data_IF_215212887986
#
_entry.id   IF_215212887986
#
_cell.length_a   1.000
_cell.length_b   1.000
_cell.length_c   1.000
_cell.angle_alpha   90.00
_cell.angle_beta   90.00
_cell.angle_gamma   90.00
#
_symmetry.space_group_name_H-M   'P 1'
#
loop_
_entity.id
_entity.type
_entity.pdbx_description
1 polymer ?
#
# COMPACT_ATOMS: atom_id res chain seq x y z
N UNK A 1 9.66 -18.94 -51.70
CA UNK A 1 10.07 -17.98 -51.23
C UNK A 1 9.15 -17.61 -50.11
N UNK A 2 8.45 -17.63 -49.31
CA UNK A 2 7.59 -17.29 -48.48
C UNK A 2 7.66 -15.62 -47.90
N UNK A 3 7.30 -14.94 -47.94
CA UNK A 3 7.22 -13.45 -46.96
C UNK A 3 6.10 -13.29 -45.73
N UNK A 4 6.72 -13.62 -44.64
CA UNK A 4 5.66 -13.51 -43.62
C UNK A 4 5.13 -11.94 -42.89
N UNK A 5 3.76 -11.54 -42.93
CA UNK A 5 3.12 -11.10 -42.28
C UNK A 5 3.25 -9.68 -42.09
N UNK A 6 2.34 -8.99 -42.41
CA UNK A 6 2.01 -7.88 -42.02
C UNK A 6 1.33 -7.77 -40.41
N UNK A 7 1.69 -7.39 -39.38
CA UNK A 7 1.07 -6.97 -38.46
C UNK A 7 0.21 -5.92 -38.31
N UNK A 8 -1.04 -5.89 -38.31
CA UNK A 8 -1.95 -5.15 -38.68
C UNK A 8 -1.61 -4.17 -37.11
N UNK A 9 -1.49 -2.89 -37.19
CA UNK A 9 -1.54 -1.95 -36.15
C UNK A 9 -2.80 -1.17 -35.90
N UNK A 10 -4.05 -2.00 -35.24
CA UNK A 10 -5.15 -2.00 -35.51
C UNK A 10 -5.19 -1.01 -33.79
N UNK A 11 -4.04 -0.18 -33.93
CA UNK A 11 -4.38 0.87 -32.86
C UNK A 11 -5.52 1.44 -32.80
N UNK A 12 -6.48 1.61 -31.84
CA UNK A 12 -7.82 2.51 -31.85
C UNK A 12 -7.33 3.70 -31.07
N UNK A 13 -7.06 4.89 -31.99
CA UNK A 13 -6.53 6.06 -32.13
C UNK A 13 -7.70 6.82 -31.73
N UNK A 14 -8.17 7.28 -30.39
CA UNK A 14 -9.20 7.71 -29.76
C UNK A 14 -8.93 9.32 -30.16
N UNK A 15 -9.44 9.90 -31.13
CA UNK A 15 -8.90 10.84 -32.07
C UNK A 15 -9.06 12.13 -31.07
N UNK A 16 -9.55 11.75 -29.84
CA UNK A 16 -9.99 13.06 -29.20
C UNK A 16 -8.51 13.68 -28.29
N UNK A 17 -7.69 12.95 -27.88
CA UNK A 17 -6.12 13.00 -26.90
C UNK A 17 -5.06 13.75 -27.76
N UNK A 18 -4.69 14.78 -27.11
CA UNK A 18 -3.82 15.82 -27.63
C UNK A 18 -2.31 14.73 -27.62
N UNK A 19 -1.24 15.05 -28.43
CA UNK A 19 -0.37 14.34 -28.18
C UNK A 19 0.34 13.89 -27.27
N UNK A 20 0.45 15.15 -26.22
CA UNK A 20 1.11 15.18 -24.75
C UNK A 20 0.72 13.94 -24.13
N UNK A 21 -0.72 13.84 -23.85
CA UNK A 21 -1.81 12.84 -23.16
C UNK A 21 -1.58 11.34 -24.18
N UNK A 22 -1.39 11.43 -25.17
CA UNK A 22 -1.13 10.08 -25.76
C UNK A 22 0.03 9.28 -25.51
N UNK A 23 1.01 10.13 -25.23
CA UNK A 23 2.17 10.06 -25.00
C UNK A 23 2.72 9.54 -23.58
N UNK A 24 1.95 10.19 -22.77
CA UNK A 24 2.11 9.96 -21.49
C UNK A 24 1.73 8.39 -20.96
N UNK A 25 0.32 8.46 -21.66
CA UNK A 25 -0.47 6.89 -21.55
C UNK A 25 0.35 6.23 -22.00
N UNK A 26 1.00 6.22 -23.24
CA UNK A 26 1.85 4.97 -23.96
C UNK A 26 2.99 4.57 -22.63
N UNK A 27 3.88 6.09 -22.31
CA UNK A 27 4.61 6.25 -21.16
C UNK A 27 4.22 4.96 -19.84
N UNK A 28 2.83 5.32 -19.37
CA UNK A 28 2.56 4.71 -18.42
C UNK A 28 2.26 2.88 -18.66
N UNK A 29 1.94 3.08 -20.11
CA UNK A 29 1.66 1.53 -20.14
C UNK A 29 2.96 0.79 -20.18
N UNK A 30 4.31 1.07 -20.65
CA UNK A 30 5.41 0.69 -20.65
C UNK A 30 5.81 0.70 -19.50
N UNK A 31 5.52 1.47 -18.35
CA UNK A 31 5.94 1.91 -17.31
C UNK A 31 5.35 0.22 -16.56
N UNK A 32 3.93 0.40 -16.38
CA UNK A 32 3.07 -0.39 -15.63
C UNK A 32 3.20 -2.04 -16.19
N UNK A 33 3.32 -2.29 -17.47
CA UNK A 33 3.24 -3.17 -17.94
C UNK A 33 4.28 -3.91 -18.26
N UNK A 34 5.46 -3.36 -18.59
CA UNK A 34 6.58 -3.96 -19.22
C UNK A 34 8.05 -4.16 -18.61
N UNK A 35 7.92 -2.60 -17.86
CA UNK A 35 9.22 -2.63 -17.00
C UNK A 35 9.66 -3.81 -15.95
N UNK A 36 8.47 -4.62 -15.44
CA UNK A 36 8.85 -6.03 -14.98
C UNK A 36 9.96 -6.90 -15.53
N UNK A 37 9.89 -6.76 -17.06
CA UNK A 37 10.77 -7.59 -17.69
C UNK A 37 12.07 -6.81 -18.64
N UNK A 38 12.29 -5.69 -18.26
CA UNK A 38 12.89 -4.96 -18.80
C UNK A 38 14.32 -4.70 -17.47
N UNK A 39 15.24 -3.48 -18.72
CA UNK A 39 16.30 -3.45 -17.28
C UNK A 39 16.12 -2.42 -16.80
N UNK A 40 16.49 -1.85 -15.62
CA UNK A 40 15.94 -1.28 -14.97
C UNK A 40 16.38 0.49 -15.43
N UNK A 41 17.56 0.85 -16.48
CA UNK A 41 17.79 2.06 -16.89
C UNK A 41 16.82 2.25 -17.86
N UNK A 42 15.66 1.14 -18.61
CA UNK A 42 14.25 1.55 -19.35
C UNK A 42 13.59 1.92 -18.65
N UNK A 43 12.91 1.39 -17.38
CA UNK A 43 11.80 2.20 -16.22
C UNK A 43 12.39 3.56 -16.30
N UNK A 44 13.52 3.81 -15.46
CA UNK A 44 13.93 5.20 -15.33
C UNK A 44 13.56 6.19 -16.69
N UNK A 45 14.22 5.49 -17.65
CA UNK A 45 14.39 6.28 -19.07
C UNK A 45 12.56 6.69 -19.36
N UNK A 46 11.46 5.82 -19.38
CA UNK A 46 10.30 6.26 -19.48
C UNK A 46 9.85 6.90 -18.55
N UNK A 47 9.97 6.67 -17.26
CA UNK A 47 9.69 7.77 -15.63
C UNK A 47 10.45 8.99 -16.13
N UNK A 48 11.19 9.08 -16.42
CA UNK A 48 12.13 10.59 -16.69
C UNK A 48 11.13 11.29 -17.68
N UNK A 49 11.06 10.71 -18.68
CA UNK A 49 10.48 11.33 -20.12
C UNK A 49 9.26 11.65 -19.86
N UNK A 50 7.90 10.78 -19.01
CA UNK A 50 6.59 11.20 -18.35
C UNK A 50 6.64 11.90 -17.49
N UNK A 51 7.47 12.58 -16.40
CA UNK A 51 8.49 13.21 -15.52
C UNK A 51 8.27 14.97 -16.43
N UNK A 52 9.07 14.34 -17.11
CA UNK A 52 9.16 15.91 -18.42
C UNK A 52 8.05 16.44 -18.98
N UNK A 53 6.91 15.46 -19.36
CA UNK A 53 5.95 15.55 -19.76
C UNK A 53 4.65 16.64 -18.49
N UNK A 54 4.69 15.72 -17.23
CA UNK A 54 4.06 16.09 -16.21
C UNK A 54 4.58 17.60 -16.04
N UNK A 55 5.57 18.01 -15.85
CA UNK A 55 6.26 19.29 -15.94
C UNK A 55 5.94 20.53 -16.88
N UNK A 56 6.47 20.25 -18.46
CA UNK A 56 5.60 20.85 -19.65
C UNK A 56 4.42 20.97 -19.70
N UNK A 57 3.55 20.59 -19.07
CA UNK A 57 1.97 20.18 -19.75
C UNK A 57 1.17 20.04 -18.03
N UNK A 58 1.72 20.76 -17.13
CA UNK A 58 2.01 21.13 -15.78
C UNK A 58 0.19 21.82 -15.12
N UNK A 59 -0.69 21.74 -15.95
CA UNK A 59 -2.26 21.93 -16.15
C UNK A 59 -2.96 20.49 -16.30
N UNK A 60 -2.50 19.71 -16.70
CA UNK A 60 -3.00 18.51 -17.24
C UNK A 60 -3.07 17.19 -16.09
N UNK A 61 -4.18 17.25 -15.00
CA UNK A 61 -4.25 16.59 -14.28
C UNK A 61 -4.05 14.86 -14.12
N UNK A 62 -4.53 14.70 -15.70
CA UNK A 62 -4.62 12.91 -16.33
C UNK A 62 -2.63 12.50 -16.45
N UNK A 63 -1.95 13.46 -16.97
CA UNK A 63 -0.50 13.61 -16.67
C UNK A 63 0.38 13.38 -15.69
N UNK A 64 0.23 14.11 -14.53
CA UNK A 64 0.13 14.02 -12.91
C UNK A 64 -0.28 12.31 -12.98
N UNK A 65 -1.46 11.79 -13.26
CA UNK A 65 -2.39 10.93 -12.14
C UNK A 65 -1.06 9.42 -12.92
N UNK A 66 -1.10 9.66 -14.24
CA UNK A 66 0.10 9.04 -14.77
C UNK A 66 1.50 8.56 -13.80
N UNK A 67 1.72 9.82 -13.96
CA UNK A 67 3.26 9.98 -13.58
C UNK A 67 2.57 9.04 -12.08
N UNK A 68 1.89 9.41 -11.09
CA UNK A 68 1.98 9.02 -9.55
C UNK A 68 1.74 7.31 -9.38
N UNK A 69 1.00 7.03 -10.49
CA UNK A 69 0.59 5.70 -10.52
C UNK A 69 2.05 4.82 -10.77
N UNK A 70 2.57 5.41 -12.16
CA UNK A 70 4.33 4.79 -12.54
C UNK A 70 5.02 4.80 -11.51
N UNK A 71 4.92 5.73 -10.60
CA UNK A 71 5.84 5.84 -9.34
C UNK A 71 5.16 4.98 -8.62
N UNK A 72 4.28 5.02 -8.33
CA UNK A 72 3.54 3.79 -7.21
C UNK A 72 3.90 2.08 -7.87
N UNK A 73 4.11 1.88 -9.01
CA UNK A 73 4.03 1.09 -9.46
C UNK A 73 5.96 0.46 -9.67
N UNK A 74 6.63 1.82 -9.59
CA UNK A 74 8.13 1.62 -9.17
C UNK A 74 8.20 1.19 -7.75
N UNK A 75 7.75 1.53 -7.05
CA UNK A 75 7.69 1.80 -5.35
C UNK A 75 7.69 0.26 -5.24
N UNK A 76 6.37 -0.26 -5.72
CA UNK A 76 6.31 -1.98 -5.43
C UNK A 76 7.32 -2.62 -6.46
N UNK A 77 7.42 -2.27 -7.48
CA UNK A 77 8.54 -3.46 -8.76
C UNK A 77 9.95 -3.08 -7.66
N UNK A 78 10.32 -2.26 -7.18
CA UNK A 78 11.86 -2.27 -6.88
C UNK A 78 11.85 -2.83 -5.53
N UNK A 79 10.59 -3.01 -4.67
CA UNK A 79 10.41 -2.99 -2.90
C UNK A 79 10.49 -4.78 -3.04
N UNK A 80 9.67 -5.49 -3.96
CA UNK A 80 9.43 -6.58 -4.13
C UNK A 80 10.98 -7.05 -4.83
N UNK A 81 11.90 -6.55 -5.09
CA UNK A 81 12.99 -6.49 -5.57
C UNK A 81 13.93 -6.34 -4.44
N UNK A 82 13.82 -6.07 -3.48
CA UNK A 82 14.70 -5.52 -2.42
C UNK A 82 15.49 -4.35 -2.48
N UNK A 83 15.29 -3.43 -3.84
CA UNK A 83 16.24 -2.31 -4.10
C UNK A 83 15.42 -1.24 -3.42
N UNK A 84 15.66 -1.21 -2.22
CA UNK A 84 14.78 -0.52 -1.34
C UNK A 84 15.21 1.00 -1.16
N UNK A 85 16.46 1.38 -1.53
CA UNK A 85 17.14 2.72 -2.36
C UNK A 85 16.39 3.69 -3.58
N UNK A 86 16.17 2.60 -4.41
CA UNK A 86 15.27 3.01 -5.32
C UNK A 86 13.70 3.25 -5.50
N UNK A 87 13.11 2.51 -4.70
CA UNK A 87 11.86 2.63 -3.83
C UNK A 87 11.77 3.92 -3.20
N UNK A 88 12.87 3.88 -2.12
CA UNK A 88 12.25 4.62 -1.43
C UNK A 88 12.19 6.53 -1.96
N UNK A 89 13.52 6.72 -3.20
CA UNK A 89 14.06 7.56 -4.02
C UNK A 89 12.26 7.64 -4.93
N UNK A 90 11.49 6.78 -5.07
CA UNK A 90 10.48 7.06 -5.64
C UNK A 90 9.61 7.46 -5.50
N UNK A 91 9.49 7.20 -3.58
CA UNK A 91 8.35 7.52 -2.38
C UNK A 91 8.65 8.79 -2.44
N UNK A 92 9.84 9.24 -2.38
CA UNK A 92 10.01 10.72 -2.04
C UNK A 92 9.80 12.04 -3.68
N UNK A 93 9.64 11.39 -4.77
CA UNK A 93 9.21 11.61 -6.10
C UNK A 93 7.63 11.93 -6.09
N UNK A 94 6.92 10.73 -5.16
CA UNK A 94 5.46 10.73 -5.32
C UNK A 94 4.79 11.85 -3.65
N UNK A 95 5.70 11.66 -2.92
CA UNK A 95 5.69 12.97 -1.46
C UNK A 95 6.08 14.32 -2.63
N UNK A 96 6.93 14.37 -3.31
CA UNK A 96 7.53 15.65 -3.57
C UNK A 96 6.10 16.50 -4.91
N UNK A 97 6.06 15.14 -5.78
CA UNK A 97 4.44 15.12 -6.22
C UNK A 97 3.47 15.95 -5.87
N UNK A 98 2.45 15.06 -4.58
CA UNK A 98 1.75 15.52 -3.72
C UNK A 98 2.10 16.66 -3.41
N UNK A 99 3.01 17.20 -2.76
CA UNK A 99 3.47 18.47 -2.14
C UNK A 99 2.97 19.87 -3.24
N UNK A 100 3.52 19.37 -4.16
CA UNK A 100 3.35 20.70 -5.50
C UNK A 100 2.14 20.63 -6.09
N UNK A 101 1.11 19.73 -5.75
CA UNK A 101 -0.66 19.66 -5.75
C UNK A 101 -1.41 19.01 -4.98
N UNK A 102 -1.13 19.63 -3.74
CA UNK A 102 -1.43 19.21 -2.38
C UNK A 102 -3.43 19.12 -2.10
N UNK A 103 -3.79 19.77 -3.23
CA UNK A 103 -4.95 19.95 -3.13
C UNK A 103 -5.87 18.70 -4.12
N UNK A 104 -5.32 17.99 -5.00
CA UNK A 104 -5.18 16.50 -5.27
C UNK A 104 -6.04 15.59 -4.60
N UNK A 105 -6.73 15.12 -4.55
CA UNK A 105 -7.63 14.11 -4.14
C UNK A 105 -6.98 12.67 -4.24
N UNK A 106 -6.74 13.20 -5.67
CA UNK A 106 -6.20 11.49 -6.44
C UNK A 106 -4.87 11.27 -6.05
N UNK A 107 -4.12 12.54 -5.91
CA UNK A 107 -2.78 12.28 -5.54
C UNK A 107 -2.30 12.30 -4.23
N UNK A 108 -3.24 12.24 -3.05
CA UNK A 108 -3.09 12.00 -1.98
C UNK A 108 -3.79 10.82 -1.86
N UNK A 109 -4.68 9.72 -2.59
CA UNK A 109 -4.64 8.67 -2.51
C UNK A 109 -4.29 7.83 -3.46
N UNK A 110 -2.76 8.37 -3.82
CA UNK A 110 -1.76 7.56 -4.70
C UNK A 110 -0.44 7.92 -3.51
N UNK A 111 -0.44 8.83 -3.08
CA UNK A 111 0.23 8.91 -1.74
C UNK A 111 0.07 7.68 -0.83
N UNK A 112 -0.80 8.35 -0.05
CA UNK A 112 -1.25 6.91 1.09
C UNK A 112 -1.23 5.48 1.02
N UNK A 113 -1.62 5.06 -1.23
CA UNK A 113 -1.28 3.59 -1.44
C UNK A 113 0.39 3.37 -1.59
N UNK A 114 1.16 4.34 -2.14
CA UNK A 114 2.34 3.77 -2.03
C UNK A 114 3.43 4.20 -0.23
N UNK A 115 2.87 5.17 0.13
CA UNK A 115 2.83 5.04 1.55
C UNK A 115 3.11 3.46 1.88
N UNK A 116 2.02 2.90 1.34
CA UNK A 116 1.46 1.33 2.68
C UNK A 116 2.04 0.78 1.99
N UNK A 117 2.70 0.62 0.47
CA UNK A 117 3.31 -0.72 -0.31
C UNK A 117 4.60 -0.51 0.24
N UNK A 118 5.42 1.00 0.68
CA UNK A 118 6.72 0.96 0.97
C UNK A 118 6.79 0.34 2.63
N UNK A 119 5.81 0.66 3.58
CA UNK A 119 5.91 -0.19 4.79
C UNK A 119 5.33 -1.28 4.51
N UNK A 120 4.66 -1.98 3.69
CA UNK A 120 4.98 -3.65 3.54
C UNK A 120 5.73 -3.94 2.88
N UNK A 121 6.86 -3.51 2.16
CA UNK A 121 7.91 -4.13 1.61
C UNK A 121 9.01 -3.94 2.92
N UNK A 122 9.24 -3.32 3.59
CA UNK A 122 10.08 -2.69 4.70
C UNK A 122 9.82 -3.54 5.90
N UNK A 123 8.67 -4.46 5.70
CA UNK A 123 8.23 -5.41 6.81
C UNK A 123 9.31 -6.11 6.53
N UNK A 124 10.31 -6.98 5.94
CA UNK A 124 11.20 -7.56 6.29
C UNK A 124 12.55 -7.04 6.51
N UNK A 125 12.69 -5.53 6.06
CA UNK A 125 13.72 -4.89 6.74
C UNK A 125 14.01 -4.70 8.15
N UNK A 126 15.03 -4.49 8.53
CA UNK A 126 16.20 -3.65 9.54
C UNK A 126 15.33 -2.09 9.96
N UNK A 127 14.68 -1.82 8.87
CA UNK A 127 14.91 -0.06 8.90
C UNK A 127 13.43 0.15 9.86
N UNK A 128 13.30 0.04 11.41
CA UNK A 128 12.12 0.78 12.10
C UNK A 128 12.13 1.70 12.01
N UNK A 129 13.01 2.61 12.02
CA UNK A 129 12.81 3.82 12.56
C UNK A 129 12.04 4.65 11.21
N UNK A 130 12.40 4.35 9.96
CA UNK A 130 11.89 4.58 7.94
C UNK A 130 10.56 4.23 8.48
N UNK A 131 10.42 2.84 8.79
CA UNK A 131 8.25 2.61 8.29
C UNK A 131 7.86 3.20 9.98
N UNK A 132 8.55 3.89 10.51
CA UNK A 132 7.88 4.61 11.71
C UNK A 132 7.50 5.73 11.16
N UNK A 133 8.60 7.03 10.95
CA UNK A 133 7.98 7.37 10.24
C UNK A 133 7.01 7.34 8.94
N UNK A 134 7.29 6.69 8.06
CA UNK A 134 6.43 6.29 6.72
C UNK A 134 5.32 6.26 7.68
N UNK A 135 4.75 5.81 8.44
CA UNK A 135 2.90 5.42 9.20
C UNK A 135 2.79 6.88 9.94
N UNK A 136 4.01 7.71 10.42
CA UNK A 136 3.48 8.94 11.25
C UNK A 136 3.36 10.03 10.05
N UNK A 137 3.19 10.00 8.26
CA UNK A 137 3.07 10.58 7.47
C UNK A 137 1.84 10.36 6.81
N UNK A 138 1.58 8.88 7.06
CA UNK A 138 -0.01 8.63 6.48
C UNK A 138 -0.79 8.95 7.36
N UNK A 139 -0.55 8.44 9.46
CA UNK A 139 -1.34 9.20 10.22
C UNK A 139 -2.08 10.38 9.96
N UNK A 140 -1.04 11.36 9.93
CA UNK A 140 -0.81 13.04 9.50
C UNK A 140 -1.88 13.23 8.42
N UNK A 141 -1.55 12.16 7.05
CA UNK A 141 -3.18 12.27 5.94
C UNK A 141 -3.78 11.88 6.17
N UNK A 142 -4.36 10.73 6.87
CA UNK A 142 -5.51 10.09 7.23
C UNK A 142 -6.20 11.39 7.98
N UNK A 143 -5.62 11.65 8.88
CA UNK A 143 -6.76 12.93 9.74
C UNK A 143 -6.94 13.97 9.14
N UNK A 144 -6.11 14.46 8.33
CA UNK A 144 -6.53 15.71 7.32
C UNK A 144 -7.63 14.90 6.43
N UNK A 145 -7.68 14.07 6.26
CA UNK A 145 -8.91 13.32 4.96
C UNK A 145 -9.99 12.14 5.81
N UNK A 146 -10.04 12.66 7.04
CA UNK A 146 -10.78 11.89 8.03
C UNK A 146 -11.80 11.14 7.19
N UNK A 147 -12.40 11.39 6.31
CA UNK A 147 -13.82 10.88 5.35
C UNK A 147 -13.32 10.32 4.49
N UNK A 148 -11.95 10.36 4.00
CA UNK A 148 -11.92 9.80 2.78
C UNK A 148 -11.39 8.26 2.74
N UNK A 149 -12.43 7.57 2.62
CA UNK A 149 -12.38 5.97 3.16
C UNK A 149 -11.00 4.99 2.17
N UNK A 150 -10.47 5.45 1.43
CA UNK A 150 -9.34 4.39 0.78
C UNK A 150 -8.54 5.26 1.52
N UNK A 151 -7.91 6.51 1.77
CA UNK A 151 -6.98 6.79 3.00
C UNK A 151 -6.54 6.32 3.90
N UNK A 152 -8.17 6.13 4.83
CA UNK A 152 -8.43 5.54 6.24
C UNK A 152 -7.93 4.03 5.73
N UNK A 153 -8.52 3.07 4.93
CA UNK A 153 -7.98 1.83 4.38
C UNK A 153 -6.75 1.67 4.19
N UNK A 154 -6.11 2.42 3.80
CA UNK A 154 -4.67 2.23 3.42
C UNK A 154 -3.61 2.65 5.10
N UNK A 155 -4.37 3.52 6.06
CA UNK A 155 -3.84 3.83 7.37
C UNK A 155 -3.99 2.13 7.74
N UNK A 156 -5.06 1.85 7.59
CA UNK A 156 -5.76 0.18 8.18
C UNK A 156 -4.44 -0.86 7.82
N UNK A 157 -4.55 -0.84 7.06
CA UNK A 157 -3.31 -1.56 5.89
C UNK A 157 -2.31 -1.49 6.70
N UNK A 158 -1.39 -0.30 6.71
CA UNK A 158 -0.10 -0.03 7.13
C UNK A 158 -0.17 -0.41 8.95
N UNK A 159 -0.99 0.31 9.40
CA UNK A 159 -0.83 -0.57 11.17
C UNK A 159 -0.43 -2.42 10.65
N UNK A 160 -1.58 -2.95 10.17
CA UNK A 160 -1.55 -4.50 10.08
C UNK A 160 -0.47 -4.84 9.38
N UNK A 161 0.88 -4.33 9.13
CA UNK A 161 1.67 -4.38 8.03
C UNK A 161 2.98 -4.04 8.91
N UNK A 162 2.83 -2.66 9.74
CA UNK A 162 3.38 -2.75 10.88
C UNK A 162 3.93 -3.29 12.09
N UNK A 163 2.24 -4.11 12.84
CA UNK A 163 2.27 -4.94 12.99
C UNK A 163 3.02 -6.03 13.37
N UNK A 164 2.95 -6.76 12.36
CA UNK A 164 3.51 -7.91 11.89
C UNK A 164 4.94 -7.70 11.79
N UNK A 165 5.30 -6.64 11.39
CA UNK A 165 7.09 -6.58 11.68
C UNK A 165 7.12 -6.04 12.88
N UNK A 166 6.86 -5.20 13.96
CA UNK A 166 7.36 -4.85 15.08
C UNK A 166 7.02 -5.93 16.22
N UNK A 167 5.97 -6.63 16.03
CA UNK A 167 5.81 -7.37 17.07
C UNK A 167 6.32 -8.94 16.75
N UNK A 168 7.12 -9.54 16.06
CA UNK A 168 7.92 -10.59 15.71
C UNK A 168 8.96 -10.17 16.54
N UNK A 169 9.49 -9.60 17.18
CA UNK A 169 10.89 -9.38 18.19
C UNK A 169 10.69 -9.35 19.56
N UNK A 170 10.77 -10.11 20.42
CA UNK A 170 10.54 -10.67 21.86
C UNK A 170 10.20 -9.98 22.73
N UNK A 171 10.57 -8.41 22.62
CA UNK A 171 10.73 -7.58 23.43
C UNK A 171 10.58 -5.66 22.28
N UNK A 172 9.82 -5.96 22.61
CA UNK A 172 9.05 -4.61 21.30
C UNK A 172 8.53 -3.41 21.87
N UNK A 173 8.65 -2.57 22.50
CA UNK A 173 7.87 -1.31 23.06
C UNK A 173 6.87 -0.60 21.80
N UNK A 174 7.13 -0.77 20.76
CA UNK A 174 7.03 -0.43 19.39
C UNK A 174 5.68 -0.92 19.19
N UNK A 175 5.49 -2.22 19.73
CA UNK A 175 4.12 -3.12 19.51
C UNK A 175 3.24 -2.95 19.98
N UNK A 176 3.55 -2.82 21.70
CA UNK A 176 2.08 -2.74 22.39
C UNK A 176 1.51 -0.79 21.93
N UNK A 177 2.38 -0.39 21.59
CA UNK A 177 1.76 1.11 21.27
C UNK A 177 1.23 1.38 19.98
N UNK A 178 1.84 0.15 18.81
CA UNK A 178 0.56 0.26 17.58
C UNK A 178 -0.01 -0.60 17.50
N UNK A 179 -0.24 -1.58 18.44
CA UNK A 179 -1.49 -2.34 18.61
C UNK A 179 -2.72 -1.47 19.46
N UNK A 180 -2.34 -0.59 20.69
CA UNK A 180 -3.14 0.08 20.88
C UNK A 180 -3.75 1.48 20.16
N UNK A 181 -3.09 1.91 19.32
CA UNK A 181 -3.16 2.99 18.61
C UNK A 181 -4.43 2.10 17.18
N UNK A 182 -4.07 1.01 16.78
CA UNK A 182 -4.89 0.56 15.85
C UNK A 182 -6.52 0.04 16.16
N UNK A 183 -6.05 -0.08 17.35
CA UNK A 183 -7.49 -0.86 18.52
C UNK A 183 -8.40 0.47 18.75
N UNK A 184 -7.64 1.61 18.97
CA UNK A 184 -8.11 3.08 18.86
C UNK A 184 -8.95 3.29 17.07
N UNK A 185 -8.18 3.55 16.58
CA UNK A 185 -8.69 3.67 15.32
C UNK A 185 -9.75 2.82 14.92
N UNK A 186 -9.73 1.54 14.83
CA UNK A 186 -10.52 0.60 14.40
C UNK A 186 -11.90 0.64 15.67
N UNK A 187 -11.56 0.73 16.41
CA UNK A 187 -12.94 1.15 17.49
C UNK A 187 -13.64 2.92 16.58
N UNK A 188 -12.83 3.87 16.33
CA UNK A 188 -13.75 5.06 15.84
C UNK A 188 -14.37 4.52 14.68
N UNK A 189 -13.84 3.51 13.76
CA UNK A 189 -14.21 3.04 12.37
C UNK A 189 -15.14 1.76 12.82
N UNK A 190 -15.91 1.51 13.55
CA UNK A 190 -16.41 0.24 14.07
C UNK A 190 -17.55 -0.45 13.37
N UNK A 191 -18.00 0.34 12.79
CA UNK A 191 -18.85 -0.83 11.74
C UNK A 191 -18.30 -0.48 9.93
N UNK A 192 -17.29 -0.21 10.15
CA UNK A 192 -16.29 -0.19 8.40
C UNK A 192 -15.60 -1.67 8.58
N UNK A 193 -16.32 -2.55 7.69
CA UNK A 193 -15.72 -4.31 7.89
C UNK A 193 -14.36 -4.08 7.32
N UNK A 194 -13.78 -3.22 5.99
CA UNK A 194 -12.85 -3.46 5.73
C UNK A 194 -11.38 -3.00 6.56
N UNK A 195 -11.54 -2.04 7.64
CA UNK A 195 -10.70 -1.98 8.57
C UNK A 195 -10.61 -2.67 10.10
N UNK A 196 -12.15 -3.36 9.98
CA UNK A 196 -12.35 -3.96 10.97
C UNK A 196 -11.33 -5.85 10.66
N UNK A 197 -11.64 -5.91 9.16
CA UNK A 197 -11.21 -7.00 8.64
C UNK A 197 -9.06 -7.06 8.89
N UNK A 198 -8.97 -6.12 8.64
CA UNK A 198 -7.50 -5.29 8.72
C UNK A 198 -6.72 -5.62 10.06
N UNK A 199 -7.41 -4.91 11.05
CA UNK A 199 -7.34 -4.88 12.31
C UNK A 199 -7.56 -6.35 12.88
N UNK A 200 -8.44 -7.31 12.58
CA UNK A 200 -8.37 -8.77 12.97
C UNK A 200 -7.22 -9.59 12.29
N UNK A 201 -6.99 -9.32 10.88
CA UNK A 201 -6.04 -9.39 10.80
C UNK A 201 -4.40 -9.94 11.22
N UNK A 202 -4.55 -8.61 11.75
CA UNK A 202 -3.32 -8.14 12.73
C UNK A 202 -3.13 -9.49 14.02
N UNK A 203 -4.58 -9.31 14.68
CA UNK A 203 -4.53 -10.27 15.69
C UNK A 203 -4.17 -11.17 15.73
N UNK A 204 -4.76 -11.79 14.62
CA UNK A 204 -4.23 -13.39 13.92
C UNK A 204 -2.81 -13.32 14.05
N UNK A 205 -2.15 -12.61 13.40
CA UNK A 205 -0.56 -12.56 13.31
C UNK A 205 -0.77 -12.60 14.03
N UNK A 206 -0.84 -11.32 15.73
CA UNK A 206 0.04 -11.51 17.23
C UNK A 206 -0.44 -13.03 17.84
N UNK A 207 -1.49 -13.67 17.35
CA UNK A 207 -1.85 -14.88 18.34
C UNK A 207 -1.15 -15.95 17.69
N UNK A 208 -0.21 -16.25 16.96
CA UNK A 208 0.66 -17.05 15.88
C UNK A 208 1.93 -16.74 17.29
N UNK A 209 2.17 -15.62 16.83
CA UNK A 209 3.49 -15.22 17.90
C UNK A 209 2.91 -15.14 19.33
N UNK A 210 2.27 -15.23 19.96
CA UNK A 210 1.72 -15.51 21.69
C UNK A 210 1.68 -17.36 21.47
N UNK A 211 1.07 -17.81 20.69
CA UNK A 211 1.58 -19.06 20.98
C UNK A 211 2.59 -19.43 20.61
N UNK A 212 3.53 -19.47 19.85
CA UNK A 212 5.02 -19.28 20.07
C UNK A 212 5.27 -19.65 20.88
N UNK A 213 5.15 -17.97 22.00
CA UNK A 213 6.02 -17.85 23.22
C UNK A 213 4.78 -18.37 24.68
N UNK A 214 4.00 -19.04 24.38
CA UNK A 214 3.49 -19.80 25.82
C UNK A 214 2.74 -18.63 26.16
N UNK A 215 2.53 -17.29 25.63
CA UNK A 215 1.93 -16.11 26.27
C UNK A 215 -0.28 -16.51 26.67
N UNK A 216 -0.22 -17.20 27.47
CA UNK A 216 -1.64 -17.79 27.46
C UNK A 216 -2.61 -16.62 28.06
N UNK A 217 -2.34 -15.74 28.87
CA UNK A 217 -2.87 -14.41 29.31
C UNK A 217 -3.32 -13.19 28.27
N UNK A 218 -2.28 -13.12 27.25
CA UNK A 218 -2.75 -12.29 26.23
C UNK A 218 -3.02 -12.96 25.22
N UNK A 219 -2.83 -13.93 24.84
CA UNK A 219 -3.43 -15.25 23.67
C UNK A 219 -5.27 -14.95 24.06
N UNK A 220 -5.64 -15.59 25.22
CA UNK A 220 -7.08 -15.44 25.51
C UNK A 220 -7.72 -14.01 25.27
N UNK A 221 -6.72 -12.57 25.74
CA UNK A 221 -7.02 -11.35 25.30
C UNK A 221 -7.91 -11.02 23.80
N UNK A 222 -6.29 -11.47 23.47
CA UNK A 222 -6.44 -11.48 21.44
C UNK A 222 -7.79 -12.51 20.86
N UNK A 223 -8.03 -13.70 21.39
CA UNK A 223 -8.88 -14.33 21.39
C UNK A 223 -10.47 -13.64 21.57
N UNK A 224 -10.25 -13.36 22.90
CA UNK A 224 -11.81 -12.34 23.23
C UNK A 224 -11.77 -11.00 21.66
N UNK A 225 -10.72 -10.64 21.73
CA UNK A 225 -11.20 -9.32 20.94
C UNK A 225 -11.42 -9.71 19.81
N UNK A 226 -10.61 -10.60 18.92
CA UNK A 226 -11.29 -11.48 17.95
C UNK A 226 -12.48 -11.93 17.81
N UNK A 227 -13.05 -12.34 18.66
CA UNK A 227 -14.81 -13.04 18.88
C UNK A 227 -15.52 -11.99 18.84
N UNK A 228 -15.15 -10.34 19.63
CA UNK A 228 -16.00 -9.41 19.32
C UNK A 228 -16.19 -8.98 18.10
N UNK A 229 -14.93 -9.01 17.50
CA UNK A 229 -15.04 -8.49 16.27
C UNK A 229 -15.93 -9.43 15.18
N UNK A 230 -15.43 -10.66 14.88
CA UNK A 230 -16.82 -11.57 14.30
C UNK A 230 -18.14 -11.67 14.76
N UNK A 231 -18.63 -11.75 15.86
CA UNK A 231 -19.73 -11.48 16.01
C UNK A 231 -20.61 -10.36 16.19
N UNK A 232 -19.75 -9.20 15.69
CA UNK A 232 -20.18 -8.13 14.84
C UNK A 232 -20.59 -7.83 13.43
N UNK A 233 -19.58 -8.81 12.59
CA UNK A 233 -19.69 -9.25 11.31
C UNK A 233 -20.37 -11.05 11.08
N UNK A 234 -21.23 -11.26 11.61
CA UNK A 234 -21.90 -12.29 11.70
C UNK A 234 -21.16 -13.02 9.94
N UNK A 235 -21.63 -12.03 8.74
CA UNK A 235 -22.45 -12.51 7.53
C UNK A 235 -20.85 -12.05 6.58
N UNK A 236 -19.91 -11.87 7.87
CA UNK A 236 -18.78 -11.85 6.81
C UNK A 236 -17.64 -13.26 6.59
N UNK A 237 -17.99 -13.25 5.78
CA UNK A 237 -16.79 -14.96 5.71
C UNK A 237 -15.33 -14.44 5.44
N UNK A 238 -15.08 -13.45 5.44
CA UNK A 238 -13.57 -13.32 5.30
C UNK A 238 -12.95 -12.99 7.23
N UNK A 239 -14.16 -12.16 7.53
CA UNK A 239 -13.95 -12.35 8.98
C UNK A 239 -13.90 -13.79 9.93
N UNK A 240 -14.95 -14.11 9.41
CA UNK A 240 -15.27 -15.51 9.81
C UNK A 240 -13.76 -16.38 9.92
N UNK A 241 -13.31 -16.56 8.79
CA UNK A 241 -12.46 -16.77 8.37
C UNK A 241 -11.15 -17.32 9.34
N UNK A 242 -10.91 -15.56 9.44
CA UNK A 242 -9.76 -15.56 10.74
C UNK A 242 -10.17 -15.80 11.95
N UNK A 243 -11.07 -15.88 12.35
CA UNK A 243 -11.25 -16.77 13.44
C UNK A 243 -11.20 -17.81 13.51
N UNK A 244 -11.50 -18.62 12.54
CA UNK A 244 -11.34 -20.43 12.33
C UNK A 244 -10.16 -20.61 12.03
N UNK A 245 -9.23 -19.22 11.53
CA UNK A 245 -7.42 -19.39 11.67
C UNK A 245 -7.06 -19.69 12.98
N UNK A 246 -7.28 -18.57 13.60
CA UNK A 246 -6.96 -18.58 14.89
C UNK A 246 -6.84 -19.35 16.13
N UNK A 247 -8.06 -20.03 16.12
CA UNK A 247 -8.58 -21.27 16.71
C UNK A 247 -7.57 -22.79 16.58
N UNK A 248 -7.42 -22.77 14.72
CA UNK A 248 -6.29 -23.66 14.84
C UNK A 248 -4.92 -23.73 15.10
N UNK A 249 -4.41 -22.39 14.99
CA UNK A 249 -3.47 -21.96 15.75
C UNK A 249 -3.19 -21.70 17.40
N UNK A 250 -4.67 -21.85 17.73
CA UNK A 250 -4.48 -21.81 19.32
C UNK A 250 -4.45 -23.11 19.88
N UNK A 251 -4.95 -23.99 19.12
CA UNK A 251 -4.68 -25.31 19.49
C UNK A 251 -3.19 -26.04 19.47
N UNK A 252 -2.37 -25.76 18.58
CA UNK A 252 -1.16 -25.70 18.57
C UNK A 252 -0.24 -25.52 19.56
#
# INVERSE_FOLDING_TARGET
MNNPSEFDEATITDSSLTPSLSRASKLYDLITHFASKQPVSEFYRWLNELQGLAHEQSHKEQIRNFLAQSLKFGIQLFGNRKAFADMLFLLDELIFLHNKYFDSEQLTEHLAEGLTLAIQCLRDSWDIEGTSALLDLLRTIAKKHSKNKKILLQLARSYSNAIRRFCSDRKNFTCEKLLFEFRMFANQHRKNELIQYEFAQSIVSLIGILVREGRKVELERMMNELRKITNRFPESQKIQTLLNRALVLSSL
#
